data_IF_757789347153
#
_entry.id   IF_757789347153
#
_cell.length_a   1.000
_cell.length_b   1.000
_cell.length_c   1.000
_cell.angle_alpha   90.00
_cell.angle_beta   90.00
_cell.angle_gamma   90.00
#
_symmetry.space_group_name_H-M   'P 1'
#
loop_
_entity.id
_entity.type
_entity.pdbx_description
1 polymer ?
#
# COMPACT_ATOMS: atom_id res chain seq x y z
N UNK A 1 -0.19 -21.58 -2.62
CA UNK A 1 0.52 -21.18 -1.02
C UNK A 1 0.73 -19.79 -1.84
N UNK A 2 0.57 -18.50 -0.86
CA UNK A 2 1.20 -16.97 -0.91
C UNK A 2 2.07 -16.79 0.15
N UNK A 3 2.40 -15.65 0.18
CA UNK A 3 3.72 -15.28 0.93
C UNK A 3 2.91 -13.58 1.44
N UNK A 4 3.40 -12.87 2.56
CA UNK A 4 3.21 -11.86 2.55
C UNK A 4 4.21 -10.61 2.43
N UNK A 5 4.39 -10.17 1.62
CA UNK A 5 5.51 -9.06 1.62
C UNK A 5 5.05 -7.84 1.80
N UNK A 6 6.01 -6.63 2.69
CA UNK A 6 6.16 -5.99 3.00
C UNK A 6 7.22 -4.91 2.78
N UNK A 7 7.55 -4.04 2.11
CA UNK A 7 8.17 -2.92 1.21
C UNK A 7 8.15 -1.95 2.00
N UNK A 8 9.24 -0.99 2.90
CA UNK A 8 9.16 0.48 3.54
C UNK A 8 10.02 0.74 3.05
N UNK A 9 10.31 2.59 2.22
CA UNK A 9 11.10 2.59 1.47
C UNK A 9 10.83 4.34 1.55
N UNK A 10 12.31 4.85 1.77
CA UNK A 10 12.35 6.50 1.93
C UNK A 10 12.67 6.87 1.01
N UNK A 11 12.16 7.70 0.34
CA UNK A 11 12.71 8.73 -0.35
C UNK A 11 13.45 9.94 -0.11
N UNK A 12 14.39 10.85 -1.59
CA UNK A 12 15.12 11.82 -1.07
C UNK A 12 14.63 12.74 -0.44
N UNK A 13 13.34 13.64 -0.60
CA UNK A 13 12.42 14.16 -0.11
C UNK A 13 12.06 14.10 1.05
N UNK A 14 12.91 12.86 1.95
CA UNK A 14 11.67 12.45 3.03
C UNK A 14 10.53 11.55 3.19
N UNK A 15 9.51 11.67 2.15
CA UNK A 15 8.69 10.99 1.88
C UNK A 15 8.73 9.45 2.01
N UNK A 16 7.76 8.78 2.94
CA UNK A 16 7.80 6.88 3.40
C UNK A 16 6.21 6.72 2.34
N UNK A 17 6.89 5.35 1.45
CA UNK A 17 6.37 4.68 0.70
C UNK A 17 6.12 3.25 1.14
N UNK A 18 5.19 2.91 1.61
CA UNK A 18 5.12 1.58 2.36
C UNK A 18 4.36 0.54 0.82
N UNK A 19 5.05 -1.01 0.31
CA UNK A 19 3.93 -1.75 -0.38
C UNK A 19 3.69 -2.99 0.57
N UNK A 20 2.44 -2.97 0.70
CA UNK A 20 2.08 -4.80 1.36
C UNK A 20 1.23 -5.41 0.37
N UNK A 21 1.74 -6.74 -0.19
CA UNK A 21 0.93 -7.68 -0.89
C UNK A 21 1.51 -8.87 -1.08
N UNK A 22 0.38 -9.70 -1.13
CA UNK A 22 0.71 -10.86 -1.35
C UNK A 22 1.12 -11.91 -2.02
N UNK A 23 1.30 -11.37 -3.58
CA UNK A 23 2.25 -11.68 -4.94
C UNK A 23 3.56 -10.79 -4.78
N UNK A 24 4.44 -12.04 -5.20
CA UNK A 24 5.49 -11.92 -4.88
C UNK A 24 6.36 -10.56 -5.97
N UNK A 25 5.67 -10.53 -7.54
CA UNK A 25 6.23 -9.80 -8.13
C UNK A 25 5.97 -8.17 -8.30
N UNK A 26 4.96 -7.87 -7.07
CA UNK A 26 4.41 -6.31 -6.89
C UNK A 26 5.60 -5.15 -6.54
N UNK A 27 6.81 -6.25 -5.84
CA UNK A 27 7.23 -5.57 -5.00
C UNK A 27 8.47 -4.78 -6.20
N UNK A 28 8.72 -5.29 -7.26
CA UNK A 28 9.68 -5.11 -8.08
C UNK A 28 8.69 -4.36 -9.24
N UNK A 29 7.38 -4.75 -9.33
CA UNK A 29 6.80 -3.19 -9.36
C UNK A 29 6.11 -2.47 -9.26
N UNK A 30 6.89 -1.78 -7.74
CA UNK A 30 6.54 -1.04 -6.83
C UNK A 30 7.85 -0.49 -7.10
N UNK A 31 8.90 -0.51 -7.10
CA UNK A 31 10.49 0.04 -7.28
C UNK A 31 10.44 0.60 -8.59
N UNK A 32 10.18 -0.51 -9.58
CA UNK A 32 9.70 0.02 -11.39
C UNK A 32 9.22 1.34 -11.69
N UNK A 33 8.29 1.11 -10.37
CA UNK A 33 6.80 2.20 -11.20
C UNK A 33 7.28 3.76 -10.30
N UNK A 34 8.18 3.58 -9.03
CA UNK A 34 8.94 4.92 -8.86
C UNK A 34 9.78 5.02 -9.34
N UNK A 35 11.10 4.46 -9.91
CA UNK A 35 12.18 4.76 -11.42
C UNK A 35 11.60 5.29 -12.18
N UNK A 36 10.22 5.20 -12.98
CA UNK A 36 9.59 5.54 -13.98
C UNK A 36 8.78 6.80 -13.40
N UNK A 37 8.38 6.84 -12.43
CA UNK A 37 8.04 8.63 -11.84
C UNK A 37 8.95 9.13 -10.99
N UNK A 38 10.10 8.94 -11.25
CA UNK A 38 11.25 9.81 -10.71
C UNK A 38 11.83 10.75 -11.63
N UNK A 39 11.84 10.15 -12.62
CA UNK A 39 12.49 10.46 -14.05
C UNK A 39 12.04 12.33 -14.48
N UNK A 40 13.05 12.87 -14.19
CA UNK A 40 13.52 14.01 -14.70
C UNK A 40 12.15 14.94 -15.12
N UNK A 41 11.65 15.83 -13.91
CA UNK A 41 10.48 17.21 -14.55
C UNK A 41 11.84 18.35 -15.08
N UNK A 42 12.87 18.26 -14.89
CA UNK A 42 13.91 19.60 -15.07
C UNK A 42 15.41 19.46 -15.66
N UNK A 43 15.59 18.19 -15.92
CA UNK A 43 17.27 17.61 -16.31
C UNK A 43 17.35 17.53 -17.59
N UNK A 44 18.15 18.37 -18.69
CA UNK A 44 18.62 18.71 -20.04
C UNK A 44 20.01 17.31 -20.04
N UNK A 45 19.76 16.61 -18.87
CA UNK A 45 21.03 15.73 -19.04
C UNK A 45 20.82 14.21 -18.54
N UNK A 46 20.53 13.27 -19.63
CA UNK A 46 20.29 11.54 -19.36
C UNK A 46 21.61 11.05 -18.78
N UNK A 47 22.16 11.41 -17.47
CA UNK A 47 23.56 10.59 -17.05
C UNK A 47 23.47 9.81 -15.60
N UNK A 48 22.32 10.64 -14.59
CA UNK A 48 22.30 9.95 -13.34
C UNK A 48 21.60 8.36 -13.27
N UNK A 49 22.14 7.35 -12.85
CA UNK A 49 21.99 6.38 -12.39
C UNK A 49 20.35 6.32 -11.93
N UNK A 50 19.55 5.58 -11.88
CA UNK A 50 18.22 5.49 -10.98
C UNK A 50 17.51 5.53 -9.88
N UNK A 51 16.86 6.79 -9.83
CA UNK A 51 16.73 7.46 -8.36
C UNK A 51 16.62 6.02 -7.41
N UNK A 52 16.95 5.59 -6.48
CA UNK A 52 17.20 4.41 -5.97
C UNK A 52 16.32 5.13 -4.04
N UNK A 53 16.15 4.39 -3.85
CA UNK A 53 15.45 4.80 -2.54
C UNK A 53 16.46 5.13 -1.61
N UNK A 54 16.23 6.52 -0.64
CA UNK A 54 17.18 6.69 0.21
C UNK A 54 17.39 6.00 1.24
N UNK A 55 16.37 5.35 2.25
CA UNK A 55 16.65 3.72 2.73
C UNK A 55 15.48 2.80 2.48
N UNK A 56 15.50 1.86 2.71
CA UNK A 56 14.68 0.52 2.41
C UNK A 56 14.60 -0.22 2.87
N UNK A 57 13.52 -1.14 3.21
CA UNK A 57 13.87 -3.01 3.85
C UNK A 57 12.75 -3.36 3.77
N UNK A 58 12.61 -4.82 3.40
CA UNK A 58 11.93 -5.56 2.75
C UNK A 58 11.79 -6.46 3.96
N UNK A 59 10.43 -7.40 4.20
CA UNK A 59 10.19 -8.14 5.18
C UNK A 59 9.14 -8.86 4.70
N UNK A 60 9.36 -10.48 4.34
CA UNK A 60 8.53 -11.59 3.63
C UNK A 60 8.12 -12.79 4.87
N UNK A 61 6.75 -12.46 5.15
CA UNK A 61 5.67 -13.55 6.45
C UNK A 61 6.35 -15.15 5.78
N UNK A 62 5.65 -15.91 6.53
CA UNK A 62 5.41 -17.00 6.62
C UNK A 62 4.14 -17.30 5.31
N UNK A 63 4.21 -18.48 4.76
CA UNK A 63 3.51 -19.19 3.96
C UNK A 63 2.54 -19.41 4.71
N UNK A 64 1.21 -19.26 3.40
CA UNK A 64 -0.26 -18.96 3.91
C UNK A 64 -0.98 -19.82 2.89
N UNK A 65 -2.37 -20.18 3.10
CA UNK A 65 -3.60 -20.27 2.23
C UNK A 65 -4.18 -19.65 2.11
N UNK A 66 -4.77 -18.55 0.73
CA UNK A 66 -6.03 -17.57 0.98
C UNK A 66 -6.88 -18.22 1.25
N UNK A 67 -7.58 -17.10 1.90
CA UNK A 67 -8.98 -17.64 2.50
C UNK A 67 -10.05 -18.00 0.84
N UNK A 68 -10.90 -18.98 1.14
CA UNK A 68 -12.02 -19.80 0.39
C UNK A 68 -12.62 -18.65 -0.16
N UNK A 69 -13.50 -18.38 -1.06
CA UNK A 69 -14.75 -17.67 -1.74
C UNK A 69 -15.56 -17.77 -0.90
N UNK A 70 -15.77 -17.16 0.48
CA UNK A 70 -16.84 -16.93 1.89
C UNK A 70 -17.66 -15.70 1.22
N UNK A 71 -18.87 -15.53 1.68
CA UNK A 71 -19.80 -14.60 1.29
C UNK A 71 -19.34 -13.19 2.50
N UNK A 72 -18.24 -13.65 3.55
CA UNK A 72 -17.73 -11.87 4.05
C UNK A 72 -16.09 -12.61 4.65
N UNK A 73 -15.66 -11.80 5.24
CA UNK A 73 -14.43 -11.82 5.80
C UNK A 73 -14.60 -12.12 7.28
N UNK A 74 -14.09 -13.38 7.91
CA UNK A 74 -14.03 -13.91 9.26
C UNK A 74 -13.52 -12.53 9.97
N UNK A 75 -14.01 -12.77 11.39
CA UNK A 75 -14.34 -11.58 12.39
C UNK A 75 -12.26 -11.81 12.77
N UNK A 76 -12.07 -12.81 12.89
CA UNK A 76 -10.68 -13.27 13.46
C UNK A 76 -9.81 -12.42 12.67
N UNK A 77 -10.05 -13.02 11.25
CA UNK A 77 -8.82 -12.84 9.86
C UNK A 77 -9.14 -11.14 10.07
N UNK A 78 -10.07 -10.54 10.06
CA UNK A 78 -10.63 -8.73 9.96
C UNK A 78 -9.57 -8.25 11.10
N UNK A 79 -9.89 -8.76 12.10
CA UNK A 79 -9.24 -8.13 13.75
C UNK A 79 -7.60 -8.31 12.95
N UNK A 80 -7.17 -9.71 12.55
CA UNK A 80 -5.90 -9.84 12.43
C UNK A 80 -5.11 -8.53 11.43
N UNK A 81 -6.14 -8.33 10.66
CA UNK A 81 -5.48 -7.77 8.86
C UNK A 81 -5.79 -5.67 9.52
N UNK A 82 -5.96 -5.52 10.82
CA UNK A 82 -6.42 -4.24 11.19
C UNK A 82 -5.25 -3.96 12.02
N UNK A 83 -5.13 -5.23 12.95
CA UNK A 83 -4.07 -5.11 13.90
C UNK A 83 -2.34 -4.78 13.05
N UNK A 84 -2.33 -5.94 11.64
CA UNK A 84 -1.27 -5.82 10.95
C UNK A 84 -1.01 -4.21 10.39
N UNK A 85 -2.08 -3.83 9.63
CA UNK A 85 -1.93 -2.65 9.50
C UNK A 85 -1.99 -1.10 10.35
N UNK A 86 -2.40 -1.57 11.48
CA UNK A 86 -2.14 -0.03 12.53
C UNK A 86 -0.74 -0.77 12.86
N UNK A 87 -0.15 -1.07 13.45
CA UNK A 87 0.98 -1.82 13.54
C UNK A 87 2.12 -1.42 12.13
N UNK A 88 1.85 -1.35 10.91
CA UNK A 88 2.61 -1.23 9.63
C UNK A 88 2.42 0.09 9.19
N UNK A 89 1.47 0.68 9.20
CA UNK A 89 0.79 2.73 8.96
C UNK A 89 1.73 3.45 9.69
N UNK A 90 2.00 3.60 10.97
CA UNK A 90 2.81 4.08 11.45
C UNK A 90 3.82 5.59 10.69
N UNK A 91 3.80 6.44 10.69
CA UNK A 91 4.49 7.07 10.16
C UNK A 91 4.70 6.71 8.35
N UNK A 92 4.05 6.13 8.09
CA UNK A 92 4.15 5.81 6.77
C UNK A 92 3.39 7.15 5.79
N UNK A 93 3.93 7.55 4.46
CA UNK A 93 3.22 8.84 3.97
C UNK A 93 2.01 8.24 2.91
N UNK A 94 2.48 7.02 1.98
CA UNK A 94 1.54 6.70 1.06
C UNK A 94 1.78 4.57 1.32
N UNK A 95 1.14 3.93 0.94
CA UNK A 95 0.49 2.77 0.94
C UNK A 95 -0.13 1.98 0.04
N UNK A 96 0.99 1.20 -0.70
CA UNK A 96 0.48 0.83 -2.04
C UNK A 96 -0.18 -0.84 -1.26
N UNK A 97 -1.06 -1.14 -1.36
CA UNK A 97 -1.48 -2.13 -0.80
C UNK A 97 -2.29 -2.99 -1.60
N UNK A 98 -2.28 -4.62 -1.95
CA UNK A 98 -3.16 -5.23 -2.51
C UNK A 98 -4.54 -5.07 -1.59
N UNK A 99 -5.59 -4.90 -2.60
CA UNK A 99 -7.28 -4.64 -2.32
C UNK A 99 -8.34 -5.44 -1.46
N UNK A 100 -7.19 -7.11 -1.83
CA UNK A 100 -8.25 -8.12 -1.28
C UNK A 100 -6.90 -8.86 -0.63
N UNK A 101 -6.33 -8.26 0.62
CA UNK A 101 -4.83 -9.41 0.76
C UNK A 101 -5.38 -10.25 1.50
N UNK A 102 -4.72 -11.55 0.78
CA UNK A 102 -4.93 -12.91 1.37
C UNK A 102 -6.39 -13.32 1.25
N UNK A 103 -7.06 -13.15 0.59
CA UNK A 103 -8.42 -12.92 0.28
C UNK A 103 -8.81 -13.33 -1.69
N UNK A 104 -9.26 -14.80 -1.53
CA UNK A 104 -9.36 -14.53 -2.89
C UNK A 104 -10.79 -14.19 -3.55
N UNK A 105 -11.94 -13.87 -2.80
CA UNK A 105 -12.99 -13.71 -2.93
C UNK A 105 -13.33 -12.14 -3.38
N UNK A 106 -11.62 -11.46 -3.37
CA UNK A 106 -11.96 -10.03 -3.64
C UNK A 106 -12.83 -9.19 -2.97
N UNK A 107 -13.17 -9.23 -1.75
CA UNK A 107 -13.78 -8.44 -0.89
C UNK A 107 -12.98 -7.67 -0.18
N UNK A 108 -13.27 -5.80 -0.03
CA UNK A 108 -12.24 -5.02 0.32
C UNK A 108 -12.19 -5.83 1.81
N UNK A 109 -10.63 -5.02 2.41
CA UNK A 109 -10.02 -5.27 3.28
C UNK A 109 -10.06 -4.29 4.24
N UNK A 110 -9.48 -3.39 3.25
CA UNK A 110 -8.72 -1.85 3.89
C UNK A 110 -9.55 -0.98 4.56
N UNK A 111 -11.20 -1.06 4.30
CA UNK A 111 -12.02 0.49 4.19
C UNK A 111 -11.82 1.13 5.81
N UNK A 112 -11.93 0.19 6.97
CA UNK A 112 -12.07 0.81 7.99
C UNK A 112 -10.49 1.78 8.59
N UNK A 113 -9.59 1.04 8.01
CA UNK A 113 -8.39 1.59 8.31
C UNK A 113 -7.72 2.70 7.49
N UNK A 114 -8.21 2.62 5.88
CA UNK A 114 -8.17 3.95 5.30
C UNK A 114 -8.52 5.24 6.33
N UNK A 115 -10.44 4.71 6.94
CA UNK A 115 -10.18 5.92 7.84
C UNK A 115 -9.97 6.39 8.92
N UNK A 116 -9.02 5.37 9.41
CA UNK A 116 -8.40 5.47 10.61
C UNK A 116 -7.19 6.57 10.31
N UNK A 117 -6.48 6.20 9.43
CA UNK A 117 -5.09 6.91 8.78
C UNK A 117 -4.97 7.86 7.59
N UNK A 118 -6.44 8.96 7.93
CA UNK A 118 -6.42 10.13 7.18
C UNK A 118 -5.01 10.80 6.29
N UNK A 119 -4.18 11.16 7.33
CA UNK A 119 -2.89 11.54 7.09
C UNK A 119 -1.65 10.63 5.79
N UNK A 120 -2.36 9.29 5.70
CA UNK A 120 -1.61 8.18 4.75
C UNK A 120 -2.68 8.23 3.53
N UNK A 121 -1.75 8.16 2.39
CA UNK A 121 -2.53 8.29 0.87
C UNK A 121 -2.72 6.35 1.03
N UNK A 122 -3.78 5.82 -0.03
CA UNK A 122 -3.81 4.84 -0.37
C UNK A 122 -3.16 4.40 -2.06
N UNK A 123 -3.12 3.44 -2.48
CA UNK A 123 -3.30 2.92 -3.24
C UNK A 123 -3.36 1.66 -3.29
N UNK A 124 -4.50 1.63 -4.02
CA UNK A 124 -5.09 0.04 -4.10
C UNK A 124 -5.14 -0.36 -5.55
N UNK A 125 -5.22 -1.98 -5.58
CA UNK A 125 -4.22 -2.37 -6.84
C UNK A 125 -5.74 -3.77 -6.58
N UNK A 126 -6.42 -4.48 -7.88
CA UNK A 126 -6.11 -6.28 -7.76
C UNK A 126 -5.51 -7.13 -7.57
N UNK A 127 -5.97 -8.26 -7.00
CA UNK A 127 -5.07 -9.24 -7.13
C UNK A 127 -5.31 -9.85 -8.48
N UNK A 128 -3.95 -10.34 -9.02
CA UNK A 128 -3.73 -10.81 -10.51
C UNK A 128 -5.05 -11.89 -10.60
N UNK A 129 -5.60 -12.83 -9.27
CA UNK A 129 -6.48 -13.46 -10.27
C UNK A 129 -7.68 -12.98 -10.45
N UNK A 130 -8.26 -11.85 -9.80
CA UNK A 130 -9.57 -11.67 -9.80
C UNK A 130 -9.67 -10.53 -11.59
N UNK A 131 -8.47 -11.10 -12.66
CA UNK A 131 -8.96 -10.59 -13.88
C UNK A 131 -10.10 -11.25 -14.70
N UNK A 132 -10.45 -11.88 -14.49
CA UNK A 132 -11.34 -12.33 -15.31
C UNK A 132 -12.42 -11.30 -15.72
N UNK A 133 -12.74 -10.38 -15.70
CA UNK A 133 -13.55 -8.92 -15.63
C UNK A 133 -12.47 -7.44 -16.31
N UNK A 134 -11.42 -8.02 -16.60
CA UNK A 134 -10.64 -6.94 -16.79
C UNK A 134 -10.30 -5.80 -18.15
N UNK A 135 -11.48 -6.06 -18.81
CA UNK A 135 -12.12 -4.88 -19.89
C UNK A 135 -12.24 -3.29 -19.41
N UNK A 136 -13.00 -3.70 -18.50
CA UNK A 136 -14.10 -2.21 -17.67
C UNK A 136 -13.23 -1.38 -16.49
N UNK A 137 -11.89 -1.90 -15.79
CA UNK A 137 -10.91 -1.19 -14.85
C UNK A 137 -9.67 -0.34 -16.05
N UNK A 138 -10.18 1.29 -15.91
CA UNK A 138 -9.58 1.81 -16.45
C UNK A 138 -8.17 1.95 -16.62
N UNK A 139 -6.32 1.83 -16.88
CA UNK A 139 -5.30 1.83 -16.11
C UNK A 139 -5.22 2.39 -14.98
N UNK A 140 -5.86 2.98 -14.78
CA UNK A 140 -5.89 4.05 -13.42
C UNK A 140 -6.87 4.96 -13.26
N UNK A 141 -7.25 4.70 -11.88
CA UNK A 141 -8.65 5.85 -11.14
C UNK A 141 -8.45 6.53 -10.45
N UNK A 142 -8.04 7.67 -10.38
CA UNK A 142 -7.61 8.13 -8.81
C UNK A 142 -8.84 8.78 -8.26
N UNK A 143 -9.56 8.43 -7.14
CA UNK A 143 -10.70 8.39 -6.24
C UNK A 143 -9.80 10.06 -5.45
N UNK A 144 -10.96 10.93 -4.88
CA UNK A 144 -10.45 11.36 -3.81
C UNK A 144 -11.73 11.22 -2.73
N UNK A 145 -10.97 10.27 -1.99
CA UNK A 145 -11.86 10.82 -0.04
C UNK A 145 -11.73 11.89 -0.03
N UNK A 146 -12.99 12.40 0.46
CA UNK A 146 -13.17 14.21 1.21
C UNK A 146 -12.76 13.43 2.61
N UNK A 147 -12.44 14.50 3.52
CA UNK A 147 -12.11 14.39 5.08
C UNK A 147 -13.46 14.44 5.30
N UNK A 148 -13.86 13.27 5.91
CA UNK A 148 -15.53 12.88 6.60
C UNK A 148 -15.50 14.33 7.94
N UNK A 149 -14.45 14.94 8.28
CA UNK A 149 -14.32 15.68 9.40
C UNK A 149 -14.30 16.87 8.66
N UNK A 150 -15.51 18.33 8.67
CA UNK A 150 -15.18 19.53 8.51
C UNK A 150 -14.05 20.37 9.02
N UNK A 151 -13.04 19.53 9.41
CA UNK A 151 -12.05 20.37 9.83
C UNK A 151 -10.76 20.33 10.05
N UNK A 152 -10.14 18.95 8.67
CA UNK A 152 -9.04 18.60 8.47
C UNK A 152 -8.78 18.71 6.99
N UNK A 153 -7.72 20.56 6.91
CA UNK A 153 -8.04 20.84 5.46
C UNK A 153 -7.10 19.77 4.67
N UNK A 154 -7.05 18.58 4.93
CA UNK A 154 -5.88 17.15 4.25
C UNK A 154 -6.63 16.08 4.02
N UNK A 155 -6.81 16.69 2.28
CA UNK A 155 -7.52 15.21 1.94
C UNK A 155 -6.58 13.98 1.99
N UNK A 156 -7.19 13.06 1.80
CA UNK A 156 -7.24 11.13 1.66
C UNK A 156 -6.87 11.07 0.29
N UNK A 157 -5.86 10.56 -0.44
CA UNK A 157 -5.73 10.13 -1.91
C UNK A 157 -5.91 8.57 -1.58
N UNK A 158 -7.06 8.32 -2.56
CA UNK A 158 -7.22 6.82 -2.51
C UNK A 158 -7.01 6.82 -4.41
N UNK A 159 -6.38 6.14 -4.77
CA UNK A 159 -6.13 5.50 -6.05
C UNK A 159 -6.08 4.21 -6.50
N UNK A 160 -7.15 3.87 -7.00
CA UNK A 160 -7.14 2.39 -7.87
C UNK A 160 -6.05 2.49 -9.00
N UNK A 161 -5.70 1.03 -9.18
CA UNK A 161 -4.79 1.37 -10.57
C UNK A 161 -5.09 -0.07 -10.30
N UNK A 162 -4.50 -0.49 -11.94
CA UNK A 162 -3.53 -2.36 -12.49
C UNK A 162 -2.90 -2.33 -11.57
N UNK A 163 -2.67 -3.70 -11.46
CA UNK A 163 -1.09 -4.35 -11.73
C UNK A 163 -0.63 -4.25 -12.71
N UNK A 164 0.39 -3.29 -13.03
CA UNK A 164 1.20 -3.29 -13.89
C UNK A 164 2.58 -1.99 -13.08
N UNK A 165 3.67 -1.69 -13.50
CA UNK A 165 4.58 -1.00 -13.68
C UNK A 165 4.45 0.31 -14.01
N UNK A 166 3.83 0.74 -15.61
CA UNK A 166 2.96 1.75 -16.07
C UNK A 166 2.06 2.50 -14.80
N UNK A 167 0.97 1.89 -14.19
CA UNK A 167 -0.10 2.33 -13.64
C UNK A 167 0.71 2.69 -12.35
N UNK A 168 2.01 1.93 -11.60
CA UNK A 168 1.94 2.06 -10.91
C UNK A 168 3.09 3.67 -10.55
N UNK A 169 3.58 3.75 -11.77
CA UNK A 169 4.30 5.09 -12.02
C UNK A 169 3.34 6.69 -12.42
N UNK A 170 2.36 6.43 -12.56
CA UNK A 170 1.49 7.19 -12.72
C UNK A 170 0.49 7.59 -11.31
N UNK A 171 -0.17 6.58 -10.37
CA UNK A 171 -0.41 6.83 -9.36
C UNK A 171 1.35 7.49 -8.55
N UNK A 172 2.13 6.77 -8.42
CA UNK A 172 3.48 7.81 -7.76
C UNK A 172 3.64 9.20 -8.13
N UNK A 173 3.27 9.20 -9.43
CA UNK A 173 3.22 10.91 -10.18
C UNK A 173 1.98 11.76 -9.27
N UNK A 174 0.92 10.81 -9.56
CA UNK A 174 -0.25 11.96 -9.15
C UNK A 174 -0.21 12.24 -7.86
N UNK A 175 -0.02 11.49 -6.78
CA UNK A 175 0.35 11.17 -5.05
C UNK A 175 1.92 12.38 -4.94
N UNK A 176 2.47 12.63 -5.73
CA UNK A 176 4.16 13.51 -5.46
C UNK A 176 3.50 15.10 -5.98
N UNK A 177 2.86 14.92 -7.26
CA UNK A 177 2.18 16.16 -7.69
C UNK A 177 1.42 16.73 -6.36
N UNK A 178 0.40 16.29 -5.87
CA UNK A 178 -0.49 16.76 -5.20
C UNK A 178 0.07 16.94 -4.07
N UNK A 179 0.98 16.00 -3.32
CA UNK A 179 1.75 16.23 -1.91
C UNK A 179 2.25 17.67 -1.86
N UNK A 180 3.13 17.69 -3.26
CA UNK A 180 3.89 19.10 -3.79
C UNK A 180 2.98 20.56 -3.54
N UNK A 181 1.49 20.07 -4.01
CA UNK A 181 0.49 21.29 -3.72
C UNK A 181 0.40 21.49 -2.31
N UNK A 182 0.02 20.31 -1.91
CA UNK A 182 -0.42 20.61 -0.49
C UNK A 182 0.44 21.18 0.88
N UNK A 183 2.06 20.82 0.52
CA UNK A 183 3.02 21.25 1.14
C UNK A 183 3.18 22.62 1.34
N UNK A 184 2.81 23.50 -0.40
CA UNK A 184 2.57 24.93 -0.45
C UNK A 184 1.61 24.99 0.33
N UNK A 185 0.61 24.58 0.47
CA UNK A 185 -0.53 25.23 1.12
C UNK A 185 -0.50 25.25 2.94
N UNK A 186 -0.11 23.80 3.51
CA UNK A 186 -0.20 23.97 4.58
C UNK A 186 1.41 24.19 5.28
N UNK A 187 1.13 25.07 6.36
CA UNK A 187 2.58 25.02 7.39
C UNK A 187 2.41 24.41 8.51
N UNK A 188 2.44 23.25 8.63
CA UNK A 188 2.50 22.92 10.00
C UNK A 188 3.09 21.63 9.99
N UNK A 189 4.57 21.43 10.45
CA UNK A 189 5.55 20.28 11.15
C UNK A 189 5.57 20.20 12.07
N UNK A 190 4.23 18.75 12.17
CA UNK A 190 3.63 18.26 13.29
C UNK A 190 4.01 16.83 13.12
N UNK A 191 4.45 16.13 13.84
CA UNK A 191 4.71 14.39 14.14
C UNK A 191 5.39 13.79 13.12
N UNK A 192 6.71 14.14 12.94
CA UNK A 192 7.26 12.89 12.71
C UNK A 192 7.16 11.61 13.61
N UNK A 193 5.91 10.95 13.11
CA UNK A 193 6.16 9.59 13.77
C UNK A 193 7.05 8.52 13.01
N UNK A 194 7.99 7.88 14.54
CA UNK A 194 8.68 6.91 13.80
C UNK A 194 8.12 5.42 12.56
N UNK A 195 8.53 5.30 11.37
CA UNK A 195 8.47 4.30 11.19
C UNK A 195 8.59 2.97 11.78
N UNK A 196 7.45 1.54 11.37
CA UNK A 196 8.13 0.59 12.39
C UNK A 196 9.30 0.21 11.83
N UNK A 197 9.96 -0.97 12.96
CA UNK A 197 11.12 -0.97 12.14
C UNK A 197 11.16 -2.34 11.71
N UNK A 198 12.51 -3.14 10.62
CA UNK A 198 12.07 -4.18 10.14
C UNK A 198 11.91 -6.06 11.17
N UNK A 199 11.91 -5.37 12.21
CA UNK A 199 11.23 -7.12 13.19
C UNK A 199 10.04 -6.79 13.62
N UNK A 200 9.37 -5.59 14.19
CA UNK A 200 8.09 -5.65 13.82
C UNK A 200 7.23 -5.42 13.31
N UNK A 201 7.54 -4.50 11.74
CA UNK A 201 7.31 -5.65 10.75
C UNK A 201 7.07 -6.98 10.09
N UNK A 202 8.19 -7.62 10.91
CA UNK A 202 8.17 -9.01 10.18
C UNK A 202 7.00 -9.68 11.38
N UNK A 203 6.77 -9.14 12.65
CA UNK A 203 6.30 -9.91 13.56
C UNK A 203 4.48 -9.65 13.39
N UNK A 204 4.44 -8.74 12.71
CA UNK A 204 3.20 -7.75 12.45
C UNK A 204 2.69 -8.78 11.04
N UNK A 205 3.34 -8.89 10.29
CA UNK A 205 3.10 -9.97 9.23
C UNK A 205 3.01 -11.35 9.74
N UNK A 206 3.84 -11.87 10.52
CA UNK A 206 3.96 -13.54 10.88
C UNK A 206 2.20 -13.62 11.69
N UNK A 207 2.11 -12.68 12.28
CA UNK A 207 1.27 -13.10 13.15
C UNK A 207 -0.13 -13.05 12.67
N UNK A 208 -0.43 -12.08 11.37
CA UNK A 208 -1.45 -12.31 10.54
C UNK A 208 -1.64 -13.30 9.77
N UNK A 209 -0.79 -13.92 9.12
CA UNK A 209 -0.48 -14.93 8.73
C UNK A 209 -0.84 -16.44 9.64
N UNK A 210 -0.36 -16.52 10.85
CA UNK A 210 -1.12 -17.20 11.90
C UNK A 210 -2.63 -17.05 12.02
N UNK A 211 -3.13 -15.93 12.00
CA UNK A 211 -4.12 -15.58 11.98
C UNK A 211 -5.09 -16.30 11.23
N UNK A 212 -4.63 -16.23 9.73
CA UNK A 212 -4.74 -16.84 8.21
C UNK A 212 -4.99 -18.62 8.63
N UNK A 213 -3.87 -18.65 9.23
CA UNK A 213 -3.23 -20.40 9.29
C UNK A 213 -4.41 -20.98 10.74
N UNK A 214 -5.05 -19.89 11.38
CA UNK A 214 -5.38 -20.80 12.37
C UNK A 214 -7.02 -20.90 11.82
N UNK A 215 -7.68 -20.00 10.96
CA UNK A 215 -9.16 -20.01 10.24
C UNK A 215 -8.77 -21.71 9.77
N UNK A 216 -8.07 -21.30 8.86
CA UNK A 216 -7.84 -23.21 8.19
C UNK A 216 -7.96 -24.22 8.74
N UNK A 217 -7.49 -24.48 10.47
CA UNK A 217 -7.40 -25.44 11.29
C UNK A 217 -8.46 -25.65 11.50
N UNK A 218 -9.55 -24.57 12.02
CA UNK A 218 -10.73 -24.75 12.69
C UNK A 218 -11.59 -25.27 11.75
N UNK A 219 -11.51 -25.19 10.06
CA UNK A 219 -12.66 -25.45 9.58
C UNK A 219 -12.01 -26.35 8.40
N UNK A 220 -10.88 -27.59 8.95
CA UNK A 220 -10.74 -28.55 8.19
C UNK A 220 -10.96 -29.64 8.97
#
# INVERSE_FOLDING_TARGET
MSTLSFRLCEAVDGLRFACLSDQPEVTDLFDLGYTLASRNRHSVIPTLPHQSWASEYSVTGESFAPLQAETGLPPGVRYGFNALLSELLAGVDVLFCSYALGNASGLPVCDDMMDRYHTTDFVLFPQAANHSKASDIPPYLVSYSLPRDDHSGTEQHRIYCQLSSFAFAQAFQAIIEQRVKAAQISCDPTQATSTPDKLTAQRAINRFTECLRAHHQVNQ
#
